data_IF_628377224204
#
_entry.id   IF_628377224204
#
_cell.length_a   1.000
_cell.length_b   1.000
_cell.length_c   1.000
_cell.angle_alpha   90.00
_cell.angle_beta   90.00
_cell.angle_gamma   90.00
#
_symmetry.space_group_name_H-M   'P 1'
#
loop_
_entity.id
_entity.type
_entity.pdbx_description
1 polymer ?
#
# COMPACT_ATOMS: atom_id res chain seq x y z
N UNK A 1 10.00 -26.33 25.86
CA UNK A 1 9.61 -25.69 24.64
C UNK A 1 9.09 -24.44 24.61
N UNK A 2 9.52 -23.23 23.93
CA UNK A 2 9.04 -21.99 23.71
C UNK A 2 7.36 -22.04 23.17
N UNK A 3 6.43 -21.69 24.01
CA UNK A 3 5.16 -21.30 23.30
C UNK A 3 5.49 -20.67 22.52
N UNK A 4 4.78 -20.50 21.05
CA UNK A 4 4.67 -19.71 19.64
C UNK A 4 4.05 -18.54 19.79
N UNK A 5 3.52 -18.47 21.73
CA UNK A 5 2.91 -17.03 21.76
C UNK A 5 2.99 -16.66 22.93
N UNK A 6 4.65 -16.13 23.02
CA UNK A 6 5.27 -15.67 24.51
C UNK A 6 5.30 -14.44 24.47
N UNK A 7 4.08 -14.00 25.31
CA UNK A 7 3.32 -12.56 24.91
C UNK A 7 4.50 -11.32 25.75
N UNK A 8 5.54 -11.63 26.24
CA UNK A 8 6.45 -10.81 27.51
C UNK A 8 7.47 -11.01 26.62
N UNK A 9 8.02 -11.43 25.65
CA UNK A 9 9.56 -11.07 25.22
C UNK A 9 9.54 -10.42 24.08
N UNK A 10 10.99 -9.76 24.27
CA UNK A 10 10.88 -8.53 23.54
C UNK A 10 11.40 -9.19 21.96
N UNK A 11 10.78 -8.13 20.94
CA UNK A 11 10.80 -8.82 19.55
C UNK A 11 10.54 -7.96 18.64
N UNK A 12 10.83 -7.77 17.57
CA UNK A 12 11.34 -7.05 16.21
C UNK A 12 10.29 -6.90 14.93
N UNK A 13 9.79 -6.26 14.55
CA UNK A 13 9.26 -6.31 13.19
C UNK A 13 10.06 -5.78 12.33
N UNK A 14 10.50 -6.06 10.75
CA UNK A 14 10.65 -5.28 9.69
C UNK A 14 10.09 -5.36 8.74
N UNK A 15 9.85 -3.65 8.28
CA UNK A 15 8.95 -3.11 7.50
C UNK A 15 10.08 -2.93 6.38
N UNK A 16 9.67 -3.59 5.06
CA UNK A 16 10.22 -3.46 4.11
C UNK A 16 9.95 -2.76 2.65
N UNK A 17 10.14 -1.57 2.60
CA UNK A 17 9.33 -1.11 0.94
C UNK A 17 10.29 -1.41 -0.28
N UNK A 18 10.13 -1.87 -1.24
CA UNK A 18 10.57 -1.95 -2.63
C UNK A 18 9.79 -1.31 -3.79
N UNK A 19 10.44 -1.14 -4.98
CA UNK A 19 9.74 -0.96 -6.38
C UNK A 19 9.45 -1.83 -7.09
N UNK A 20 8.94 -1.86 -7.67
CA UNK A 20 8.32 -3.28 -8.89
C UNK A 20 9.02 -3.98 -9.41
N UNK A 21 10.52 -3.40 -9.17
CA UNK A 21 11.27 -4.90 -9.55
C UNK A 21 12.13 -5.55 -8.56
N UNK A 22 11.73 -4.87 -7.09
CA UNK A 22 12.62 -5.95 -6.00
C UNK A 22 13.41 -5.04 -5.54
N UNK A 23 13.57 -3.83 -6.07
CA UNK A 23 14.93 -2.63 -5.59
C UNK A 23 14.37 -2.17 -4.13
N UNK A 24 15.18 -2.36 -3.11
CA UNK A 24 14.83 -2.09 -1.55
C UNK A 24 14.96 -0.32 -1.57
N UNK A 25 13.72 0.61 -1.21
CA UNK A 25 13.72 1.69 -1.24
C UNK A 25 14.06 2.04 -0.09
N UNK A 26 13.13 1.37 1.14
CA UNK A 26 13.64 2.03 2.46
C UNK A 26 13.47 0.92 3.29
N UNK A 27 13.84 0.69 4.57
CA UNK A 27 13.77 -0.59 5.58
C UNK A 27 13.98 0.34 7.13
N UNK A 28 12.83 -0.07 7.33
CA UNK A 28 12.52 0.06 9.15
C UNK A 28 12.63 -0.68 9.68
N UNK A 29 12.84 -0.59 11.17
CA UNK A 29 12.65 -1.53 12.35
C UNK A 29 11.78 -1.05 13.59
N UNK A 30 10.46 -1.56 13.94
CA UNK A 30 10.11 -1.26 14.78
C UNK A 30 9.93 -2.45 15.98
N UNK A 31 8.72 -2.45 17.08
CA UNK A 31 8.50 -3.31 17.95
C UNK A 31 7.92 -4.32 17.12
N UNK A 32 8.00 -5.95 17.78
CA UNK A 32 6.88 -5.96 17.27
C UNK A 32 5.33 -6.52 17.39
N UNK A 33 5.54 -5.49 18.56
CA UNK A 33 3.76 -5.31 18.63
C UNK A 33 3.23 -3.67 17.69
N UNK A 34 4.12 -3.40 17.66
CA UNK A 34 3.75 -1.87 16.49
C UNK A 34 2.96 -2.37 15.42
N UNK A 35 2.04 -1.81 15.44
CA UNK A 35 0.96 -2.09 14.07
C UNK A 35 1.86 -1.56 12.63
N UNK A 36 1.66 -1.95 11.93
CA UNK A 36 2.28 -1.87 10.08
C UNK A 36 1.54 -0.58 9.84
N UNK A 37 0.80 0.00 9.74
CA UNK A 37 0.08 1.28 9.38
C UNK A 37 1.01 2.18 10.37
N UNK A 38 1.26 2.34 11.50
CA UNK A 38 2.27 2.96 12.24
C UNK A 38 3.43 3.68 11.77
N UNK A 39 4.20 2.33 11.18
CA UNK A 39 5.44 2.33 10.07
C UNK A 39 5.62 2.96 9.02
N UNK A 40 3.89 2.37 7.84
CA UNK A 40 3.77 3.11 6.86
C UNK A 40 4.29 4.48 6.50
N UNK A 41 3.53 5.25 7.39
CA UNK A 41 4.28 7.03 7.33
C UNK A 41 5.70 6.84 7.11
N UNK A 42 6.31 6.91 7.99
CA UNK A 42 7.97 7.15 8.34
C UNK A 42 8.38 6.29 6.91
N UNK A 43 8.22 5.48 6.57
CA UNK A 43 8.79 4.42 5.39
C UNK A 43 8.48 5.11 4.11
N UNK A 44 7.09 5.49 3.89
CA UNK A 44 7.05 6.56 2.72
C UNK A 44 7.98 7.85 2.38
N UNK A 45 7.82 8.15 3.93
CA UNK A 45 8.99 9.77 3.80
C UNK A 45 10.61 9.47 3.67
N UNK A 46 10.56 8.37 4.17
CA UNK A 46 12.05 7.42 4.09
C UNK A 46 12.34 7.06 2.72
N UNK A 47 11.51 7.18 1.76
CA UNK A 47 11.66 7.18 -0.03
C UNK A 47 12.82 8.66 -0.78
N UNK A 48 13.54 7.31 -1.28
CA UNK A 48 14.98 8.28 -1.74
C UNK A 48 14.46 8.65 -2.69
N UNK A 49 15.04 10.11 -3.01
CA UNK A 49 14.69 11.01 -4.42
C UNK A 49 15.51 10.20 -5.74
N UNK A 50 14.32 9.64 -6.27
CA UNK A 50 15.63 8.90 -7.06
C UNK A 50 15.56 9.83 -8.26
N UNK A 51 17.43 9.73 -8.57
CA UNK A 51 17.33 10.48 -9.42
C UNK A 51 16.75 9.53 -11.17
N UNK A 52 16.38 10.20 -11.66
CA UNK A 52 16.32 9.85 -13.07
C UNK A 52 17.56 9.91 -14.20
N UNK A 53 17.62 9.17 -15.20
CA UNK A 53 18.84 9.47 -16.05
C UNK A 53 18.39 10.77 -16.87
N UNK A 54 16.89 11.46 -16.86
CA UNK A 54 16.43 12.20 -17.44
C UNK A 54 15.92 13.42 -16.66
N UNK A 55 17.13 13.51 -15.10
CA UNK A 55 16.48 14.78 -14.17
C UNK A 55 16.01 14.54 -13.39
N UNK A 56 15.48 14.95 -12.10
CA UNK A 56 15.05 14.96 -10.94
C UNK A 56 12.99 14.85 -11.27
N UNK A 57 12.75 13.80 -12.25
CA UNK A 57 11.30 13.36 -12.20
C UNK A 57 10.92 13.36 -10.72
N UNK A 58 10.42 14.15 -10.26
CA UNK A 58 9.73 14.43 -9.16
C UNK A 58 8.47 13.34 -9.41
N UNK A 59 8.69 12.26 -8.64
CA UNK A 59 7.27 11.93 -8.66
C UNK A 59 6.59 11.93 -7.42
N UNK A 60 5.70 13.07 -7.69
CA UNK A 60 4.38 12.95 -6.72
C UNK A 60 4.01 11.81 -6.32
N UNK A 61 3.93 11.35 -5.50
CA UNK A 61 2.90 10.17 -4.22
C UNK A 61 1.69 10.73 -4.77
N UNK A 62 0.88 11.40 -5.95
CA UNK A 62 -0.34 11.40 -5.43
C UNK A 62 -1.60 10.03 -5.07
N UNK A 63 -1.40 10.54 -3.96
CA UNK A 63 -2.56 9.84 -3.41
C UNK A 63 -3.33 10.63 -3.50
N UNK A 64 -4.63 10.13 -4.69
CA UNK A 64 -5.37 11.85 -5.37
C UNK A 64 -6.49 11.13 -4.78
N UNK A 65 -7.11 11.56 -3.32
CA UNK A 65 -8.68 11.12 -2.34
C UNK A 65 -9.18 12.36 -2.96
N UNK A 66 -9.46 12.51 -4.03
CA UNK A 66 -10.87 13.43 -4.21
C UNK A 66 -11.72 12.94 -4.21
N UNK A 67 -12.67 13.59 -3.77
CA UNK A 67 -14.06 12.61 -3.41
C UNK A 67 -14.42 12.16 -5.16
N UNK A 68 -14.25 12.99 -6.22
CA UNK A 68 -14.77 12.42 -7.46
C UNK A 68 -14.62 11.26 -7.65
N UNK A 69 -12.87 10.78 -7.17
CA UNK A 69 -12.36 9.27 -7.38
C UNK A 69 -13.48 8.36 -7.23
N UNK A 70 -13.79 8.32 -5.75
CA UNK A 70 -14.72 7.66 -5.28
C UNK A 70 -16.31 7.18 -5.80
N UNK A 71 -16.69 8.36 -6.43
CA UNK A 71 -18.29 8.63 -7.48
C UNK A 71 -17.94 7.63 -8.46
N UNK A 72 -17.12 7.88 -9.11
CA UNK A 72 -16.15 7.40 -10.42
C UNK A 72 -15.74 5.98 -10.35
N UNK A 73 -15.29 5.62 -9.61
CA UNK A 73 -15.41 3.92 -8.75
C UNK A 73 -16.79 3.24 -8.37
N UNK A 74 -17.72 4.05 -7.47
CA UNK A 74 -18.99 3.64 -7.52
C UNK A 74 -19.90 3.32 -8.78
N UNK A 75 -19.79 4.50 -9.50
CA UNK A 75 -20.86 4.43 -10.79
C UNK A 75 -20.34 3.46 -12.05
N UNK A 76 -18.79 2.82 -12.10
CA UNK A 76 -18.42 2.00 -12.74
C UNK A 76 -18.67 0.64 -11.81
N UNK A 77 -18.64 0.56 -10.80
CA UNK A 77 -19.13 -0.99 -10.26
C UNK A 77 -20.61 -1.17 -10.51
N UNK A 78 -21.36 -0.19 -10.38
CA UNK A 78 -22.91 -0.21 -10.37
C UNK A 78 -22.81 -0.17 -11.90
N UNK A 79 -22.48 0.14 -13.27
CA UNK A 79 -22.53 -0.52 -14.39
C UNK A 79 -22.37 -1.53 -14.70
N UNK A 80 -21.13 -2.24 -14.12
CA UNK A 80 -21.07 -3.55 -14.17
C UNK A 80 -21.43 -4.60 -13.91
N UNK A 81 -22.45 -4.22 -12.55
CA UNK A 81 -23.21 -4.99 -11.56
C UNK A 81 -24.30 -4.78 -12.78
N UNK A 82 -24.86 -4.16 -12.96
CA UNK A 82 -26.41 -3.97 -13.72
C UNK A 82 -26.23 -4.74 -15.07
N UNK A 83 -24.94 -4.52 -15.84
CA UNK A 83 -24.62 -5.04 -16.92
C UNK A 83 -24.48 -6.78 -17.17
N UNK A 84 -23.65 -7.54 -15.87
CA UNK A 84 -23.89 -8.50 -15.54
C UNK A 84 -25.09 -9.08 -15.03
N UNK A 85 -26.27 -8.28 -13.92
CA UNK A 85 -27.32 -8.88 -14.14
C UNK A 85 -27.81 -9.01 -15.65
N UNK A 86 -27.88 -7.86 -16.20
CA UNK A 86 -28.96 -7.80 -17.72
C UNK A 86 -28.55 -8.98 -18.87
N UNK A 87 -27.26 -9.43 -18.89
CA UNK A 87 -26.16 -10.61 -19.58
C UNK A 87 -27.07 -11.73 -18.78
N UNK A 88 -27.47 -11.74 -16.96
CA UNK A 88 -27.96 -12.93 -17.14
C UNK A 88 -29.32 -13.44 -17.51
N UNK A 89 -30.23 -12.12 -17.67
CA UNK A 89 -31.70 -12.39 -18.15
C UNK A 89 -32.08 -12.56 -19.60
N UNK A 90 -30.84 -12.39 -19.90
CA UNK A 90 -30.82 -12.16 -21.64
C UNK A 90 -30.09 -13.72 -22.14
N UNK A 91 -29.78 -14.63 -20.88
CA UNK A 91 -29.58 -16.07 -21.54
C UNK A 91 -30.42 -17.31 -20.32
#
# INVERSE_FOLDING_TARGET
>A
MASPVDRGKPGSKIHALSDRAGLPLAVAVSAANTNDSAALKPLVMAIPVIRSRRGLRRRTLRYERKAEHFLAFLLLGAALTCYKKHRKLTT
#
